data_IF_243600951471
#
_entry.id   IF_243600951471
#
_cell.length_a   1.000
_cell.length_b   1.000
_cell.length_c   1.000
_cell.angle_alpha   90.00
_cell.angle_beta   90.00
_cell.angle_gamma   90.00
#
_symmetry.space_group_name_H-M   'P 1'
#
loop_
_entity.id
_entity.type
_entity.pdbx_description
1 polymer ?
#
# COMPACT_ATOMS: atom_id res chain seq x y z
N UNK A 1 0.18 -12.22 4.68
CA UNK A 1 0.26 -10.76 4.24
C UNK A 1 1.17 -10.36 5.21
N UNK A 2 2.08 -9.25 5.35
CA UNK A 2 2.26 -8.02 6.59
C UNK A 2 1.76 -6.92 6.02
N UNK A 3 1.33 -6.49 7.53
CA UNK A 3 0.45 -5.37 7.61
C UNK A 3 0.93 -3.85 8.63
N UNK A 4 1.36 -2.71 8.14
CA UNK A 4 2.08 -2.02 8.84
C UNK A 4 1.07 -1.14 9.21
N UNK A 5 0.19 -0.30 10.69
CA UNK A 5 -0.78 0.27 10.89
C UNK A 5 -0.69 1.10 12.21
N UNK A 6 -1.44 2.19 11.68
CA UNK A 6 -0.98 3.11 12.81
C UNK A 6 -2.67 3.54 12.51
N UNK A 7 -3.72 3.98 13.70
CA UNK A 7 -5.22 4.68 13.71
C UNK A 7 -6.13 4.33 12.70
N UNK A 8 -6.12 2.89 12.08
CA UNK A 8 -6.83 2.48 10.99
C UNK A 8 -8.01 2.01 11.31
N UNK A 9 -8.30 2.33 12.64
CA UNK A 9 -10.12 1.39 13.03
C UNK A 9 -11.27 1.46 12.13
N UNK A 10 -11.31 2.57 11.14
CA UNK A 10 -12.88 3.03 10.42
C UNK A 10 -12.22 1.47 8.89
N UNK A 11 -10.91 0.93 8.84
CA UNK A 11 -11.01 0.29 7.77
C UNK A 11 -10.05 -1.00 7.87
N UNK A 12 -9.57 -0.93 8.73
CA UNK A 12 -9.21 -2.21 8.93
C UNK A 12 -9.59 -3.78 9.24
N UNK A 13 -10.66 -3.45 9.62
CA UNK A 13 -11.58 -5.01 10.25
C UNK A 13 -12.02 -5.27 8.50
N UNK A 14 -12.27 -4.61 7.78
CA UNK A 14 -13.00 -4.46 6.42
C UNK A 14 -11.75 -4.91 5.69
N UNK A 15 -10.49 -4.83 5.83
CA UNK A 15 -9.26 -5.29 5.08
C UNK A 15 -8.92 -6.46 5.24
N UNK A 16 -8.83 -6.59 6.60
CA UNK A 16 -8.45 -8.38 6.78
C UNK A 16 -9.33 -8.40 6.93
N UNK A 17 -10.72 -9.09 7.02
CA UNK A 17 -11.77 -9.54 6.42
C UNK A 17 -11.78 -10.34 4.99
N UNK A 18 -11.51 -9.11 4.19
CA UNK A 18 -11.57 -9.05 2.87
C UNK A 18 -10.47 -9.76 2.00
N UNK A 19 -9.15 -9.46 2.94
CA UNK A 19 -7.97 -10.31 1.99
C UNK A 19 -7.94 -11.95 2.79
N UNK A 20 -8.51 -12.18 3.93
CA UNK A 20 -9.28 -13.38 4.36
C UNK A 20 -9.67 -14.50 3.20
N UNK A 21 -11.49 -13.64 2.67
CA UNK A 21 -12.08 -14.08 1.91
C UNK A 21 -11.42 -14.49 0.61
N UNK A 22 -10.27 -13.43 -0.10
CA UNK A 22 -9.80 -13.47 -0.83
C UNK A 22 -8.62 -14.12 -1.31
N UNK A 23 -8.42 -14.80 -0.11
CA UNK A 23 -7.01 -16.40 0.22
C UNK A 23 -6.36 -15.89 0.56
N UNK A 24 -5.81 -15.08 1.43
CA UNK A 24 -4.75 -15.02 2.36
C UNK A 24 -5.06 -15.87 3.55
N UNK A 25 -4.08 -16.80 3.96
CA UNK A 25 -4.37 -17.75 4.70
C UNK A 25 -3.62 -16.83 6.14
N UNK A 26 -2.79 -15.94 6.30
CA UNK A 26 -2.29 -15.63 7.40
C UNK A 26 -1.48 -13.73 7.05
N UNK A 27 -1.62 -13.41 8.47
CA UNK A 27 -1.41 -11.69 8.70
C UNK A 27 -0.99 -11.82 9.93
N UNK A 28 0.52 -11.08 9.21
CA UNK A 28 1.48 -10.51 10.76
C UNK A 28 1.13 -9.13 10.43
N UNK A 29 0.60 -8.31 11.73
CA UNK A 29 0.54 -7.21 12.04
C UNK A 29 1.57 -6.52 12.92
N UNK A 30 1.76 -4.87 12.36
CA UNK A 30 2.93 -4.59 13.30
C UNK A 30 2.30 -3.38 13.66
N UNK A 31 1.63 -3.15 14.99
CA UNK A 31 0.61 -2.04 15.49
C UNK A 31 1.57 -0.79 15.72
N UNK A 32 1.95 0.51 15.34
CA UNK A 32 2.38 1.81 15.65
C UNK A 32 1.51 2.04 16.74
N UNK A 33 1.37 1.75 17.89
CA UNK A 33 0.55 2.81 19.07
C UNK A 33 -0.40 3.28 18.50
N UNK A 34 -1.56 2.95 17.57
CA UNK A 34 -2.96 2.95 17.53
C UNK A 34 -3.84 3.56 18.62
N UNK A 35 -5.02 4.55 18.70
CA UNK A 35 -5.04 4.72 19.86
C UNK A 35 -6.59 4.79 19.51
N UNK A 36 -7.40 4.38 18.38
CA UNK A 36 -8.64 4.68 17.79
C UNK A 36 -9.77 3.34 17.96
N UNK A 37 -8.63 2.09 18.86
CA UNK A 37 -9.85 1.02 18.49
C UNK A 37 -9.03 0.14 17.68
N UNK A 38 -8.09 0.40 16.67
CA UNK A 38 -7.40 -0.61 15.40
C UNK A 38 -6.32 -1.78 16.52
N UNK A 39 -6.15 -1.40 17.79
CA UNK A 39 -5.10 -2.29 18.34
C UNK A 39 -6.49 -3.49 19.08
N UNK A 40 -7.17 -2.92 19.13
CA UNK A 40 -8.44 -4.04 19.72
C UNK A 40 -9.06 -4.96 18.63
N UNK A 41 -8.85 -4.77 17.48
CA UNK A 41 -9.80 -5.22 16.04
C UNK A 41 -8.45 -6.19 15.86
N UNK A 42 -7.04 -5.72 15.78
CA UNK A 42 -6.23 -7.08 15.30
C UNK A 42 -6.03 -8.32 16.85
N UNK A 43 -6.28 -7.89 17.82
CA UNK A 43 -5.97 -8.44 19.02
C UNK A 43 -7.03 -9.55 19.09
N UNK A 44 -8.09 -9.21 18.10
CA UNK A 44 -9.18 -10.39 18.14
C UNK A 44 -9.06 -11.13 17.03
N UNK A 45 -8.49 -10.89 15.86
CA UNK A 45 -7.96 -11.76 14.80
C UNK A 45 -6.76 -12.67 15.33
N UNK A 46 -5.84 -12.02 16.06
CA UNK A 46 -4.85 -13.16 16.92
C UNK A 46 -5.34 -14.09 18.08
N UNK A 47 -6.19 -13.18 18.65
CA UNK A 47 -6.86 -14.37 19.35
C UNK A 47 -7.86 -15.77 18.26
N UNK A 48 -8.44 -15.28 17.15
CA UNK A 48 -8.73 -16.08 16.32
C UNK A 48 -7.35 -17.01 15.58
N UNK A 49 -6.68 -17.06 16.15
CA UNK A 49 -5.17 -17.38 15.23
C UNK A 49 -5.24 -17.11 14.02
N UNK A 50 -5.38 -16.32 13.40
CA UNK A 50 -5.02 -15.56 11.77
C UNK A 50 -4.36 -14.48 11.78
N UNK A 51 -4.06 -13.72 12.94
CA UNK A 51 -2.82 -12.84 12.70
C UNK A 51 -1.82 -13.41 14.04
N UNK A 52 -0.54 -12.94 13.53
CA UNK A 52 0.56 -12.03 14.41
C UNK A 52 0.65 -11.21 15.12
N UNK A 53 0.39 -10.09 15.39
CA UNK A 53 0.54 -8.88 16.13
C UNK A 53 1.78 -8.55 17.43
N UNK A 54 2.32 -7.81 16.44
CA UNK A 54 3.46 -7.10 16.84
C UNK A 54 3.36 -5.84 17.60
N UNK A 55 3.76 -5.34 18.64
CA UNK A 55 3.46 -4.19 19.16
C UNK A 55 5.12 -3.21 18.85
N UNK A 56 5.01 -2.18 18.09
CA UNK A 56 6.25 -1.00 17.68
C UNK A 56 5.83 0.23 18.82
N UNK A 57 6.30 0.49 19.94
CA UNK A 57 6.35 1.71 20.86
C UNK A 57 7.29 2.74 20.16
N UNK A 58 7.97 2.61 19.23
CA UNK A 58 8.41 3.77 18.84
C UNK A 58 7.59 4.73 18.20
N UNK A 59 8.23 5.75 18.61
CA UNK A 59 7.51 7.22 18.09
C UNK A 59 7.76 7.61 16.62
N UNK A 60 9.13 7.01 16.41
CA UNK A 60 9.47 7.21 14.94
C UNK A 60 8.98 6.33 13.64
N UNK A 61 9.10 6.76 12.78
CA UNK A 61 8.27 5.81 11.49
C UNK A 61 9.57 5.10 10.77
N UNK A 62 9.54 3.52 11.12
CA UNK A 62 10.42 3.15 10.85
C UNK A 62 9.96 1.62 9.67
N UNK A 63 9.05 2.37 8.57
CA UNK A 63 8.38 1.34 7.55
C UNK A 63 9.63 0.02 6.86
N UNK A 64 10.04 0.68 6.25
CA UNK A 64 11.17 -0.61 5.40
C UNK A 64 11.42 -1.29 6.94
N UNK A 65 11.59 -1.13 7.61
CA UNK A 65 12.57 -1.95 8.81
C UNK A 65 12.02 -2.78 8.92
N UNK A 66 10.36 -2.20 9.67
CA UNK A 66 9.25 -3.10 10.77
C UNK A 66 8.67 -4.18 9.42
N UNK A 67 8.32 -3.68 8.15
CA UNK A 67 8.11 -4.61 7.23
C UNK A 67 9.21 -5.61 6.92
N UNK A 68 10.05 -5.26 6.77
CA UNK A 68 11.27 -6.35 6.45
C UNK A 68 11.45 -7.20 7.03
N UNK A 69 10.98 -7.06 8.39
CA UNK A 69 11.23 -7.84 9.80
C UNK A 69 9.45 -8.76 9.33
N UNK A 70 8.60 -8.31 9.19
CA UNK A 70 7.38 -9.11 8.89
C UNK A 70 7.86 -9.65 7.62
N UNK A 71 8.67 -9.15 7.04
CA UNK A 71 8.25 -10.42 5.99
C UNK A 71 9.38 -11.74 5.90
N UNK A 72 10.52 -11.36 6.72
CA UNK A 72 11.05 -12.22 7.14
C UNK A 72 10.66 -13.44 8.23
N UNK A 73 9.82 -12.71 8.82
CA UNK A 73 9.40 -13.81 9.92
C UNK A 73 8.09 -14.50 9.49
N UNK A 74 7.92 -14.48 8.17
CA UNK A 74 6.75 -15.19 6.98
C UNK A 74 7.21 -16.20 6.75
N UNK A 75 8.80 -15.88 6.25
CA UNK A 75 9.49 -17.15 5.50
C UNK A 75 10.27 -18.14 6.81
N UNK A 76 10.84 -17.34 7.98
CA UNK A 76 11.35 -18.41 8.83
C UNK A 76 10.17 -19.02 9.82
N UNK A 77 9.04 -17.80 9.96
CA UNK A 77 8.33 -18.83 11.49
C UNK A 77 7.35 -19.04 11.03
N UNK A 78 6.91 -18.84 9.74
CA UNK A 78 5.26 -19.21 9.17
C UNK A 78 5.63 -19.89 7.91
N UNK A 79 6.54 -20.24 7.52
CA UNK A 79 6.80 -21.07 6.38
C UNK A 79 5.46 -20.48 5.21
N UNK A 80 5.31 -19.29 4.73
CA UNK A 80 5.01 -18.98 3.79
C UNK A 80 5.72 -18.96 2.72
N UNK A 81 4.97 -19.40 1.93
CA UNK A 81 5.34 -19.35 0.16
C UNK A 81 5.27 -17.56 -0.57
N UNK A 82 4.41 -17.09 -0.39
CA UNK A 82 4.09 -15.88 -0.98
C UNK A 82 3.73 -15.01 0.14
N UNK A 83 4.55 -13.55 0.52
CA UNK A 83 3.66 -12.90 1.10
C UNK A 83 3.92 -11.09 0.45
N UNK A 84 2.36 -10.69 0.82
CA UNK A 84 1.92 -9.60 0.19
C UNK A 84 2.24 -8.27 0.95
N UNK A 85 3.03 -7.29 0.84
CA UNK A 85 2.75 -6.14 1.37
C UNK A 85 2.15 -5.10 1.48
N UNK A 86 1.14 -5.14 2.48
CA UNK A 86 -0.03 -4.04 2.32
C UNK A 86 0.10 -2.87 3.65
N UNK A 87 -0.44 -1.66 2.82
CA UNK A 87 -1.02 -0.65 3.94
C UNK A 87 -2.11 -0.79 4.20
N UNK A 88 -2.98 -0.24 5.64
CA UNK A 88 -4.37 -0.63 5.88
C UNK A 88 -5.45 0.07 4.59
N UNK A 89 -5.31 0.84 3.69
CA UNK A 89 -5.93 1.73 2.90
C UNK A 89 -6.28 0.71 1.53
N UNK A 90 -5.40 -0.53 1.67
CA UNK A 90 -5.21 -0.93 0.33
C UNK A 90 -5.76 -2.63 0.29
N UNK A 91 -6.26 -2.77 -0.88
CA UNK A 91 -6.77 -3.92 -0.91
C UNK A 91 -6.45 -4.74 -2.30
N UNK A 92 -6.12 -5.83 -2.14
CA UNK A 92 -4.95 -6.73 -2.84
C UNK A 92 -6.36 -7.36 -3.49
N UNK A 93 -6.63 -7.39 -4.71
CA UNK A 93 -7.39 -7.58 -5.73
C UNK A 93 -6.82 -8.48 -7.17
N UNK A 94 -7.25 -10.12 -6.94
CA UNK A 94 -7.02 -11.29 -7.83
C UNK A 94 -8.41 -11.07 -9.40
N UNK A 95 -7.57 -10.97 -10.04
CA UNK A 95 -9.10 -10.65 -11.46
C UNK A 95 -9.12 -12.71 -11.76
N UNK A 96 -10.20 -12.95 -11.11
CA UNK A 96 -10.86 -14.63 -11.96
C UNK A 96 -10.51 -15.67 -11.12
N UNK A 97 -9.42 -15.38 -9.82
CA UNK A 97 -9.19 -16.43 -9.08
C UNK A 97 -8.85 -15.80 -7.39
N UNK A 98 -8.70 -16.73 -6.60
CA UNK A 98 -8.07 -16.32 -5.36
C UNK A 98 -7.33 -16.24 -5.36
N UNK A 99 -6.43 -15.27 -4.41
CA UNK A 99 -4.78 -14.47 -4.51
C UNK A 99 -4.34 -15.48 -4.79
N UNK A 100 -4.17 -16.70 -4.05
CA UNK A 100 -3.06 -17.62 -3.92
C UNK A 100 -3.09 -18.22 -4.73
N UNK A 101 -3.89 -18.37 -5.90
CA UNK A 101 -4.07 -19.66 -6.87
C UNK A 101 -3.62 -18.59 -8.32
N UNK A 102 -3.71 -17.63 -8.10
CA UNK A 102 -2.70 -16.72 -8.73
C UNK A 102 -1.61 -16.74 -8.68
N UNK A 103 -0.69 -16.67 -7.27
CA UNK A 103 0.33 -16.04 -7.06
C UNK A 103 0.69 -17.89 -7.49
N UNK A 104 0.15 -18.84 -7.28
CA UNK A 104 1.14 -20.05 -7.12
C UNK A 104 1.20 -20.71 -8.94
N UNK A 105 -0.05 -19.96 -9.48
CA UNK A 105 0.29 -19.83 -11.29
C UNK A 105 1.46 -19.42 -11.71
N UNK A 106 2.41 -18.40 -10.72
CA UNK A 106 3.43 -17.27 -10.68
C UNK A 106 4.67 -18.74 -11.43
N UNK A 107 5.52 -18.19 -12.55
CA UNK A 107 6.47 -19.42 -12.66
C UNK A 107 8.01 -19.65 -11.84
N UNK A 108 8.01 -20.45 -11.45
CA UNK A 108 9.16 -20.22 -10.78
C UNK A 108 9.98 -19.69 -10.60
N UNK A 109 10.79 -19.11 -11.93
CA UNK A 109 11.74 -18.29 -11.65
C UNK A 109 11.70 -16.57 -11.28
N UNK A 110 10.30 -16.39 -11.15
CA UNK A 110 9.90 -15.23 -11.05
C UNK A 110 9.74 -14.92 -9.31
N UNK A 111 9.98 -14.22 -8.77
CA UNK A 111 10.12 -14.34 -7.31
C UNK A 111 9.40 -12.65 -6.72
N UNK A 112 8.69 -11.72 -7.47
CA UNK A 112 8.38 -10.71 -7.48
C UNK A 112 6.99 -10.36 -8.09
N UNK A 113 5.96 -9.76 -8.00
CA UNK A 113 4.75 -9.42 -8.37
C UNK A 113 4.35 -8.03 -8.32
N UNK A 114 3.95 -7.65 -8.89
CA UNK A 114 3.51 -5.96 -8.90
C UNK A 114 1.77 -6.46 -8.94
N UNK A 115 1.16 -5.16 -8.03
CA UNK A 115 0.03 -5.11 -7.48
C UNK A 115 0.00 -4.01 -8.49
N UNK A 116 -0.89 -3.17 -9.07
CA UNK A 116 -1.16 -1.73 -9.78
C UNK A 116 -2.31 -1.17 -8.84
N UNK A 117 -1.96 0.36 -8.42
CA UNK A 117 -3.12 0.76 -7.59
C UNK A 117 -4.06 1.43 -8.66
N UNK A 118 -5.60 1.36 -8.25
CA UNK A 118 -6.81 1.66 -8.18
C UNK A 118 -6.79 2.77 -7.81
N UNK A 119 -7.05 4.27 -7.61
CA UNK A 119 -6.92 4.57 -7.13
C UNK A 119 -8.56 5.51 -6.86
N UNK A 120 -8.67 4.84 -5.46
CA UNK A 120 -10.40 5.60 -5.57
C UNK A 120 -10.54 6.70 -4.80
N UNK A 121 -11.25 7.73 -5.45
CA UNK A 121 -11.38 9.32 -5.21
C UNK A 121 -12.48 9.53 -3.86
N UNK A 122 -12.04 10.55 -2.76
CA UNK A 122 -13.06 10.69 -2.10
C UNK A 122 -14.07 11.19 -2.92
N UNK A 123 -15.34 10.78 -2.11
CA UNK A 123 -16.28 11.91 -1.61
C UNK A 123 -17.41 11.96 -0.93
N UNK A 124 -18.31 13.31 -0.95
CA UNK A 124 -18.52 14.21 0.30
C UNK A 124 -18.96 12.67 1.27
N UNK A 125 -18.66 13.46 2.39
CA UNK A 125 -19.24 12.24 3.64
C UNK A 125 -20.52 12.97 4.45
N UNK A 126 -21.60 11.82 4.29
CA UNK A 126 -22.83 11.34 4.23
C UNK A 126 -22.67 10.30 5.05
N UNK A 127 -21.67 9.98 6.34
CA UNK A 127 -22.12 9.17 7.35
C UNK A 127 -22.10 7.71 7.27
N UNK A 128 -22.17 7.63 5.34
CA UNK A 128 -21.60 6.29 5.28
C UNK A 128 -20.54 5.94 5.31
N UNK A 129 -19.96 4.35 5.21
CA UNK A 129 -18.63 4.02 5.20
C UNK A 129 -18.28 4.52 3.76
N UNK A 130 -16.84 4.13 4.11
CA UNK A 130 -15.71 4.65 2.65
C UNK A 130 -16.10 3.86 1.80
N UNK A 131 -16.45 2.30 2.25
CA UNK A 131 -16.80 1.23 0.84
C UNK A 131 -18.08 1.84 0.33
N UNK A 132 -19.00 2.31 0.93
CA UNK A 132 -20.55 2.83 0.39
C UNK A 132 -20.21 3.79 -0.12
N UNK A 133 -19.47 4.90 0.17
CA UNK A 133 -18.98 6.04 -0.62
C UNK A 133 -18.26 5.84 -2.09
N UNK A 134 -17.12 5.50 -1.52
CA UNK A 134 -16.01 5.75 -2.90
C UNK A 134 -16.01 4.61 -3.65
N UNK A 135 -17.16 4.96 -4.72
CA UNK A 135 -17.10 3.81 -5.72
C UNK A 135 -16.95 4.18 -6.97
N UNK A 136 -16.08 4.73 -7.38
CA UNK A 136 -15.34 5.55 -8.36
C UNK A 136 -13.79 5.85 -8.35
N UNK A 137 -13.09 5.56 -9.17
CA UNK A 137 -12.06 5.03 -9.14
C UNK A 137 -11.19 6.25 -10.39
N UNK A 138 -10.02 6.92 -10.22
CA UNK A 138 -9.01 7.35 -11.74
C UNK A 138 -9.14 6.05 -12.63
N UNK A 139 -9.72 6.52 -13.76
CA UNK A 139 -8.90 5.82 -15.21
C UNK A 139 -7.59 6.13 -15.81
N UNK A 140 -7.13 7.43 -15.71
CA UNK A 140 -6.05 7.90 -16.39
C UNK A 140 -4.82 7.54 -15.08
N UNK A 141 -3.86 7.03 -15.27
CA UNK A 141 -3.00 7.10 -14.80
C UNK A 141 -2.47 8.77 -14.56
N UNK A 142 -1.92 9.07 -13.00
CA UNK A 142 -1.32 10.37 -12.88
C UNK A 142 -0.51 9.95 -12.14
N UNK A 143 0.76 10.18 -12.90
CA UNK A 143 2.25 9.99 -12.39
C UNK A 143 2.60 11.47 -10.77
N UNK A 144 2.16 12.97 -11.34
CA UNK A 144 2.42 13.84 -11.03
C UNK A 144 1.91 14.00 -9.82
N UNK A 145 0.60 13.68 -9.88
CA UNK A 145 -0.27 14.34 -8.55
C UNK A 145 -0.55 13.48 -7.64
N UNK A 146 0.26 14.06 -6.25
CA UNK A 146 0.10 13.26 -5.19
C UNK A 146 -1.44 14.29 -4.36
N UNK A 147 -2.52 13.24 -3.37
CA UNK A 147 -2.08 11.88 -3.14
C UNK A 147 -2.72 10.60 -4.16
N UNK A 148 -3.10 11.03 -5.19
CA UNK A 148 -3.29 10.01 -5.87
C UNK A 148 -2.74 9.79 -6.90
N UNK A 149 -1.37 9.88 -7.55
CA UNK A 149 -0.54 9.06 -7.90
C UNK A 149 -0.72 7.92 -8.22
N UNK A 150 -0.21 7.53 -9.74
CA UNK A 150 -0.12 6.09 -10.03
C UNK A 150 1.18 5.16 -9.37
N UNK A 151 0.84 4.35 -8.50
CA UNK A 151 2.30 3.47 -8.00
C UNK A 151 1.64 1.86 -8.05
N UNK A 152 2.52 1.33 -7.47
CA UNK A 152 2.84 -0.57 -7.71
C UNK A 152 3.18 -0.92 -6.12
N UNK A 153 2.82 -1.60 -5.93
CA UNK A 153 3.49 -2.60 -4.62
C UNK A 153 3.62 -3.88 -5.30
N UNK A 154 5.17 -4.63 -4.17
CA UNK A 154 5.53 -5.56 -4.18
C UNK A 154 4.62 -7.01 -3.92
N UNK A 155 4.14 -7.72 -4.02
CA UNK A 155 4.40 -9.28 -3.46
C UNK A 155 5.27 -10.16 -4.04
N UNK A 156 6.05 -10.68 -2.99
CA UNK A 156 7.29 -11.87 -3.12
C UNK A 156 7.20 -13.02 -2.53
N UNK A 157 7.96 -13.95 -3.31
CA UNK A 157 8.17 -15.23 -2.64
C UNK A 157 8.60 -15.20 -1.53
N UNK A 158 8.75 -15.88 -0.55
CA UNK A 158 8.69 -15.51 0.97
C UNK A 158 10.54 -16.25 1.00
N UNK A 159 11.20 -15.51 1.51
CA UNK A 159 13.13 -15.04 1.70
C UNK A 159 13.20 -14.89 3.21
N UNK A 160 14.12 -15.20 3.27
CA UNK A 160 15.16 -15.20 4.66
C UNK A 160 15.61 -13.79 4.58
N UNK A 161 16.17 -13.66 3.45
CA UNK A 161 17.64 -12.53 3.27
C UNK A 161 16.48 -11.21 2.61
N UNK A 162 15.05 -11.28 2.45
CA UNK A 162 14.57 -10.20 1.80
C UNK A 162 14.32 -8.93 2.64
N UNK A 163 14.58 -8.03 1.53
CA UNK A 163 14.16 -6.77 2.14
C UNK A 163 13.01 -5.85 1.25
N UNK A 164 12.88 -5.35 2.27
CA UNK A 164 11.58 -4.27 1.52
C UNK A 164 11.88 -2.85 1.56
N UNK A 165 11.64 -2.35 0.16
CA UNK A 165 11.82 -1.00 0.16
C UNK A 165 10.91 -0.01 0.77
N UNK A 166 10.64 1.13 0.45
CA UNK A 166 9.94 2.48 1.30
C UNK A 166 8.86 2.23 0.72
N UNK A 167 7.73 2.53 1.15
CA UNK A 167 6.41 2.36 0.65
C UNK A 167 6.05 0.70 0.32
N UNK A 168 6.76 -0.29 0.45
CA UNK A 168 6.45 -1.45 0.31
C UNK A 168 6.70 -1.55 -1.39
N UNK A 169 6.85 -0.86 -2.00
CA UNK A 169 7.10 -0.49 -3.58
C UNK A 169 7.75 -1.88 -4.30
N UNK A 170 8.89 -2.16 -3.61
CA UNK A 170 10.26 -3.28 -3.97
C UNK A 170 9.86 -3.96 -2.80
N UNK A 171 10.38 -5.27 -3.71
CA UNK A 171 11.44 -6.28 -2.60
C UNK A 171 12.38 -6.84 -3.08
N UNK A 172 13.54 -6.66 -2.28
CA UNK A 172 14.98 -7.55 -2.83
C UNK A 172 15.31 -8.47 -1.86
N UNK A 173 16.03 -9.27 -2.75
CA UNK A 173 16.40 -10.39 -2.23
C UNK A 173 17.14 -11.64 -3.22
N UNK A 174 18.34 -12.46 -2.50
CA UNK A 174 18.64 -13.90 -3.67
C UNK A 174 17.64 -14.16 -4.40
N UNK A 175 17.70 -14.54 -5.52
CA UNK A 175 16.60 -14.96 -6.55
C UNK A 175 15.19 -14.19 -6.76
N UNK A 176 14.71 -13.47 -6.26
CA UNK A 176 13.59 -12.22 -6.09
C UNK A 176 14.07 -11.31 -7.48
N UNK A 177 13.43 -12.30 -8.65
CA UNK A 177 13.75 -11.63 -10.28
C UNK A 177 12.21 -10.98 -10.50
N UNK A 178 11.99 -10.21 -10.22
CA UNK A 178 10.39 -9.22 -11.19
C UNK A 178 9.83 -9.97 -11.89
N UNK A 179 9.01 -10.17 -12.16
CA UNK A 179 7.41 -10.06 -13.05
C UNK A 179 7.32 -9.06 -13.74
N UNK A 180 7.57 -9.04 -14.72
CA UNK A 180 7.15 -7.35 -15.60
C UNK A 180 6.44 -7.56 -16.46
N UNK A 181 6.01 -6.64 -17.02
CA UNK A 181 4.95 -6.55 -18.45
C UNK A 181 3.83 -7.40 -17.88
N UNK A 182 3.16 -7.77 -16.87
CA UNK A 182 1.79 -8.74 -16.44
C UNK A 182 1.89 -8.20 -15.31
N UNK A 183 0.58 -7.66 -14.56
CA UNK A 183 0.40 -7.17 -13.18
C UNK A 183 -1.07 -8.10 -12.86
N UNK A 184 -0.90 -9.44 -12.80
CA UNK A 184 -1.55 -10.53 -12.17
C UNK A 184 -2.57 -10.13 -11.42
N UNK A 185 -2.28 -8.97 -10.14
CA UNK A 185 -3.03 -8.28 -9.16
C UNK A 185 -3.22 -6.92 -9.14
N UNK A 186 -4.16 -6.14 -9.09
CA UNK A 186 -4.68 -5.24 -9.24
C UNK A 186 -4.76 -4.35 -7.21
N UNK A 187 -4.30 -3.29 -7.23
CA UNK A 187 -4.82 -2.62 -5.52
C UNK A 187 -5.89 -1.85 -5.55
N UNK A 188 -6.79 -1.97 -5.16
CA UNK A 188 -7.92 -1.26 -4.91
C UNK A 188 -7.44 -0.47 -3.49
N UNK A 189 -7.28 1.33 -4.34
CA UNK A 189 -6.42 2.10 -2.75
C UNK A 189 -7.41 3.11 -2.36
N UNK A 190 -7.23 3.03 -1.26
CA UNK A 190 -8.45 4.12 -0.60
C UNK A 190 -7.58 5.51 0.24
N UNK A 191 -6.49 6.30 -0.46
CA UNK A 191 -5.92 7.15 0.29
C UNK A 191 -6.38 8.00 1.09
N UNK A 192 -7.85 8.69 1.07
CA UNK A 192 -8.22 9.61 1.46
C UNK A 192 -9.79 9.41 1.46
N UNK A 193 -9.78 8.91 2.49
CA UNK A 193 -11.31 8.87 3.13
C UNK A 193 -12.48 9.82 3.97
N UNK A 194 -11.97 10.38 4.93
CA UNK A 194 -12.58 11.46 5.02
C UNK A 194 -11.48 13.06 5.73
N UNK A 195 -12.18 13.95 5.79
CA UNK A 195 -10.98 14.96 6.59
C UNK A 195 -10.32 14.55 7.65
N UNK A 196 -11.07 14.22 8.11
CA UNK A 196 -10.64 13.75 9.38
C UNK A 196 -9.42 12.64 9.94
N UNK A 197 -9.73 11.68 9.00
CA UNK A 197 -8.89 10.85 8.50
C UNK A 197 -7.41 11.59 8.09
N UNK A 198 -7.87 12.57 7.03
CA UNK A 198 -6.58 13.10 6.75
C UNK A 198 -5.71 13.73 7.66
N UNK A 199 -6.65 14.41 8.37
CA UNK A 199 -5.62 15.35 9.92
C UNK A 199 -4.94 14.21 10.34
N UNK A 200 -5.42 13.04 10.92
CA UNK A 200 -4.90 11.94 11.56
C UNK A 200 -3.66 11.36 10.70
N UNK A 201 -3.76 10.94 9.32
CA UNK A 201 -2.63 10.39 8.79
C UNK A 201 -1.47 11.64 8.43
N UNK A 202 -1.94 12.45 8.05
CA UNK A 202 -0.88 13.71 7.41
C UNK A 202 0.22 14.16 8.56
N UNK A 203 -0.97 14.73 10.03
CA UNK A 203 -0.20 14.81 10.81
C UNK A 203 0.94 14.08 11.88
N UNK A 204 0.41 12.94 11.98
CA UNK A 204 0.99 11.84 12.85
C UNK A 204 2.24 11.32 12.19
N UNK A 205 1.56 11.08 10.79
CA UNK A 205 3.06 10.51 9.53
C UNK A 205 4.31 11.69 9.19
N UNK A 206 3.76 12.80 9.33
CA UNK A 206 4.54 14.11 9.77
C UNK A 206 5.26 14.47 10.60
N UNK A 207 4.85 14.00 11.87
CA UNK A 207 5.53 14.39 12.80
C UNK A 207 6.54 13.31 13.35
N UNK A 208 6.15 11.85 12.93
CA UNK A 208 6.88 10.71 13.06
C UNK A 208 8.07 10.27 12.52
N UNK A 209 8.08 11.07 10.90
CA UNK A 209 8.90 11.42 9.92
C UNK A 209 9.88 12.61 10.47
N UNK A 210 9.85 13.37 11.00
CA UNK A 210 10.50 14.73 11.41
C UNK A 210 11.20 14.04 12.20
N UNK A 211 10.83 13.06 13.65
CA UNK A 211 11.99 12.54 14.47
C UNK A 211 12.51 11.69 13.66
N UNK A 212 12.56 11.15 12.52
CA UNK A 212 13.47 10.17 11.86
C UNK A 212 14.50 11.38 10.91
N UNK A 213 15.49 11.58 11.46
CA UNK A 213 16.60 12.33 10.83
C UNK A 213 16.84 11.85 9.61
N UNK A 214 16.85 10.57 9.17
CA UNK A 214 17.77 10.01 7.67
C UNK A 214 16.90 10.03 6.99
N UNK A 215 15.74 10.70 7.09
CA UNK A 215 14.74 10.08 5.75
C UNK A 215 14.25 11.54 5.21
N UNK A 216 14.56 12.33 4.48
CA UNK A 216 13.62 13.87 3.94
C UNK A 216 12.20 13.07 4.17
N UNK A 217 11.79 14.31 4.54
CA UNK A 217 9.93 13.95 4.44
C UNK A 217 9.34 14.40 2.94
N UNK A 218 8.64 13.72 2.52
CA UNK A 218 8.03 13.93 1.17
C UNK A 218 7.21 15.84 0.90
N UNK A 219 7.24 15.87 -0.02
CA UNK A 219 6.81 17.40 -0.06
C UNK A 219 5.56 17.57 0.71
N UNK A 220 4.20 16.59 -0.17
CA UNK A 220 3.15 16.36 -0.12
C UNK A 220 2.64 16.76 1.73
N UNK A 221 3.39 15.97 2.44
CA UNK A 221 3.64 15.53 3.84
C UNK A 221 3.45 17.02 4.15
N UNK A 222 4.90 17.91 3.72
CA UNK A 222 5.53 18.72 4.77
C UNK A 222 3.97 19.90 4.33
N UNK A 223 3.58 19.95 2.78
CA UNK A 223 2.28 20.91 2.57
C UNK A 223 1.31 21.21 3.07
N UNK A 224 0.97 19.35 3.50
CA UNK A 224 -0.16 19.13 4.43
C UNK A 224 -0.01 19.67 5.42
N UNK A 225 0.89 19.09 6.61
CA UNK A 225 1.43 19.49 7.49
C UNK A 225 1.34 21.45 7.69
N UNK A 226 1.72 21.81 7.18
CA UNK A 226 1.77 23.53 7.01
C UNK A 226 0.41 23.84 6.88
N UNK A 227 -0.13 23.51 5.68
CA UNK A 227 -1.78 23.61 5.99
C UNK A 227 -2.35 23.78 7.23
N UNK A 228 -2.17 22.14 7.89
CA UNK A 228 -2.63 22.39 9.33
C UNK A 228 -2.41 22.69 10.15
N UNK A 229 -1.11 23.23 10.08
CA UNK A 229 -0.60 24.50 11.03
C UNK A 229 -1.14 25.59 10.75
N UNK A 230 -1.75 25.85 9.73
CA UNK A 230 -2.48 27.32 9.34
C UNK A 230 -3.78 27.08 9.75
N UNK A 231 -4.37 26.19 10.19
CA UNK A 231 -5.93 26.03 10.13
C UNK A 231 -6.51 26.15 8.72
N UNK A 232 -5.55 25.77 7.68
CA UNK A 232 -6.56 25.58 6.51
C UNK A 232 -6.29 24.25 5.37
N UNK A 233 -6.27 22.99 6.17
CA UNK A 233 -5.85 21.51 5.80
C UNK A 233 -7.53 21.43 4.99
N UNK A 234 -8.47 21.58 5.62
CA UNK A 234 -9.51 21.81 4.68
C UNK A 234 -9.61 22.24 3.08
N UNK A 235 -8.55 23.26 3.09
CA UNK A 235 -8.28 23.62 1.70
C UNK A 235 -7.52 22.77 0.78
N UNK A 236 -6.81 21.79 1.36
CA UNK A 236 -5.75 20.60 0.54
C UNK A 236 -7.20 19.36 0.73
N UNK A 237 -8.25 19.56 1.25
CA UNK A 237 -8.95 18.18 1.21
C UNK A 237 -9.71 18.00 0.57
N UNK A 238 -10.17 19.21 0.48
CA UNK A 238 -11.55 19.60 -0.34
C UNK A 238 -11.36 19.54 -1.91
N UNK A 239 -10.23 19.88 -2.85
CA UNK A 239 -10.09 20.03 -4.00
C UNK A 239 -10.06 18.72 -4.45
N UNK A 240 -9.36 17.50 -3.85
CA UNK A 240 -9.61 15.86 -3.69
C UNK A 240 -10.84 15.36 -3.93
N UNK A 241 -11.85 16.30 -2.77
CA UNK A 241 -13.62 15.42 -3.28
C UNK A 241 -13.95 15.66 -4.66
N UNK A 242 -14.34 14.27 -5.47
CA UNK A 242 -15.34 14.83 -6.37
C UNK A 242 -17.03 14.87 -5.82
N UNK A 243 -17.31 15.96 -6.36
CA UNK A 243 -19.00 16.21 -6.09
C UNK A 243 -19.59 15.69 -7.27
N UNK A 244 -20.96 15.55 -7.28
CA UNK A 244 -21.68 15.24 -8.90
C UNK A 244 -21.38 15.58 -10.00
N UNK A 245 -21.27 16.84 -9.69
CA UNK A 245 -21.15 17.39 -11.37
C UNK A 245 -19.72 16.96 -12.11
N UNK A 246 -19.01 16.84 -11.25
CA UNK A 246 -17.75 16.50 -11.74
C UNK A 246 -17.40 15.21 -12.26
N UNK A 247 -17.85 14.22 -11.08
CA UNK A 247 -18.47 13.05 -11.25
C UNK A 247 -18.96 12.62 -12.35
N UNK A 248 -20.12 13.12 -13.02
CA UNK A 248 -20.86 12.85 -14.08
C UNK A 248 -20.39 13.56 -15.45
N UNK A 249 -19.28 14.25 -15.31
CA UNK A 249 -18.30 14.96 -16.88
C UNK A 249 -16.96 14.22 -16.67
N UNK A 250 -16.80 13.37 -15.21
CA UNK A 250 -15.75 12.44 -15.29
C UNK A 250 -15.70 10.84 -16.16
N UNK A 251 -17.02 10.45 -15.80
CA UNK A 251 -17.95 9.23 -16.40
C UNK A 251 -17.59 9.17 -18.13
N UNK A 252 -18.15 10.93 -18.47
CA UNK A 252 -18.43 11.14 -19.92
C UNK A 252 -17.53 10.95 -20.46
N UNK A 253 -15.88 11.78 -20.10
CA UNK A 253 -14.98 11.84 -20.35
C UNK A 253 -13.61 10.60 -20.33
N UNK A 254 -14.40 9.67 -19.42
CA UNK A 254 -13.38 8.66 -19.25
C UNK A 254 -12.56 8.68 -18.25
N UNK A 255 -12.05 10.03 -17.66
CA UNK A 255 -11.08 10.15 -16.50
C UNK A 255 -11.40 9.36 -15.71
N UNK A 256 -12.63 8.86 -15.03
CA UNK A 256 -13.28 8.16 -14.15
C UNK A 256 -14.06 7.05 -14.55
N UNK A 257 -13.89 6.08 -13.46
CA UNK A 257 -14.80 4.96 -13.66
C UNK A 257 -15.89 4.48 -12.51
N UNK A 258 -16.77 4.07 -12.48
CA UNK A 258 -18.31 3.31 -11.56
C UNK A 258 -16.81 1.75 -11.40
N UNK A 259 -16.54 1.83 -9.87
CA UNK A 259 -15.95 0.66 -9.74
C UNK A 259 -16.31 0.11 -8.23
N UNK A 260 -17.84 -0.51 -8.40
CA UNK A 260 -18.24 -1.22 -7.11
C UNK A 260 -17.56 -2.42 -6.10
N UNK A 261 -16.90 -3.23 -7.02
CA UNK A 261 -16.44 -4.42 -6.42
C UNK A 261 -15.85 -4.79 -4.90
N UNK A 262 -15.56 -3.78 -4.76
CA UNK A 262 -15.05 -3.67 -2.85
C UNK A 262 -16.24 -3.71 -2.29
N UNK A 263 -16.98 -2.40 -2.62
CA UNK A 263 -18.66 -2.78 -1.52
C UNK A 263 -19.31 -3.96 -1.85
N UNK A 264 -19.23 -4.22 -2.97
CA UNK A 264 -20.34 -5.80 -3.57
C UNK A 264 -19.91 -6.46 -2.78
N UNK A 265 -18.38 -6.83 -2.72
CA UNK A 265 -17.50 -7.92 -1.61
C UNK A 265 -18.00 -7.37 -0.28
N UNK A 266 -17.70 -6.27 0.07
CA UNK A 266 -17.55 -6.62 1.35
C UNK A 266 -18.85 -6.14 2.10
N UNK A 267 -19.88 -6.11 1.29
CA UNK A 267 -21.44 -6.19 2.00
C UNK A 267 -21.70 -7.81 1.67
N UNK A 268 -21.19 -8.48 1.00
CA UNK A 268 -21.42 -10.55 1.27
C UNK A 268 -20.38 -10.82 2.66
N UNK A 269 -19.90 -9.93 3.41
CA UNK A 269 -19.10 -10.02 4.21
C UNK A 269 -19.92 -9.91 5.27
N UNK A 270 -20.68 -9.04 5.00
CA UNK A 270 -21.81 -7.96 6.31
C UNK A 270 -21.12 -6.94 6.78
N UNK A 271 -20.65 -6.26 5.88
CA UNK A 271 -20.19 -4.96 5.85
C UNK A 271 -21.25 -3.88 5.27
N UNK A 272 -21.54 -3.03 5.39
CA UNK A 272 -22.34 -1.79 4.78
C UNK A 272 -23.57 -2.20 5.13
N UNK A 273 -24.63 -1.61 3.90
CA UNK A 273 -26.10 -1.73 4.22
C UNK A 273 -26.35 -3.21 2.93
N UNK A 274 -27.40 -4.08 3.82
CA UNK A 274 -27.25 -4.89 2.71
C UNK A 274 -28.10 -4.77 1.66
N UNK A 275 -27.47 -5.35 0.52
CA UNK A 275 -28.67 -5.05 -0.45
C UNK A 275 -29.09 -6.83 -1.40
N UNK A 276 -30.62 -6.76 -0.79
CA UNK A 276 -31.41 -7.62 -0.96
C UNK A 276 -31.24 -8.62 -2.40
N UNK A 277 -31.00 -7.53 -3.22
CA UNK A 277 -30.69 -8.36 -5.02
C UNK A 277 -29.46 -8.53 -4.85
N UNK A 278 -28.50 -8.36 -4.40
CA UNK A 278 -27.22 -9.07 -4.47
C UNK A 278 -26.68 -10.14 -3.99
N UNK A 279 -27.71 -10.95 -3.71
CA UNK A 279 -27.76 -12.67 -2.96
C UNK A 279 -27.93 -13.31 -4.11
N UNK A 280 -26.95 -13.60 -4.59
CA UNK A 280 -26.56 -14.38 -5.84
C UNK A 280 -25.75 -13.83 -7.14
N UNK A 281 -25.39 -12.98 -7.29
CA UNK A 281 -24.23 -12.61 -7.61
C UNK A 281 -23.41 -13.30 -7.32
N UNK A 282 -22.97 -14.53 -8.73
CA UNK A 282 -21.99 -15.12 -8.37
C UNK A 282 -20.80 -13.88 -8.97
N UNK A 283 -19.99 -14.04 -8.56
CA UNK A 283 -18.17 -12.72 -8.34
C UNK A 283 -18.09 -13.66 -9.70
N UNK A 284 -18.92 -13.68 -10.88
CA UNK A 284 -18.46 -13.61 -12.58
C UNK A 284 -17.40 -12.75 -12.53
N UNK A 285 -16.38 -12.49 -13.40
CA UNK A 285 -15.94 -11.38 -13.97
C UNK A 285 -16.53 -11.33 -15.55
N UNK A 286 -17.02 -10.10 -15.65
CA UNK A 286 -17.86 -9.52 -16.37
C UNK A 286 -17.09 -10.01 -17.26
N UNK A 287 -17.05 -10.05 -19.12
CA UNK A 287 -16.44 -10.29 -20.58
C UNK A 287 -15.91 -9.05 -20.11
N UNK A 288 -14.55 -8.78 -20.40
CA UNK A 288 -13.51 -7.72 -20.81
C UNK A 288 -14.09 -7.55 -22.00
N UNK A 289 -15.04 -6.13 -22.35
CA UNK A 289 -15.40 -5.66 -23.47
C UNK A 289 -14.37 -5.61 -24.22
N UNK A 290 -13.84 -4.49 -25.43
CA UNK A 290 -12.45 -4.26 -26.32
C UNK A 290 -12.50 -2.54 -25.86
N UNK A 291 -13.28 -2.14 -24.88
CA UNK A 291 -12.91 -1.09 -24.47
C UNK A 291 -12.39 -0.84 -23.03
N UNK A 292 -12.83 -2.42 -22.11
CA UNK A 292 -12.19 -2.38 -21.21
C UNK A 292 -10.11 -2.69 -21.25
N UNK A 293 -10.27 -3.65 -22.65
CA UNK A 293 -9.30 -4.39 -22.99
C UNK A 293 -8.38 -2.95 -23.64
N UNK A 294 -8.43 -2.08 -24.04
CA UNK A 294 -7.67 -1.27 -24.83
C UNK A 294 -7.76 0.01 -23.70
N UNK A 295 -8.19 0.30 -22.15
CA UNK A 295 -8.01 1.31 -21.46
C UNK A 295 -6.89 -0.04 -20.19
N UNK A 296 -6.59 -1.36 -20.30
CA UNK A 296 -5.90 -1.74 -19.86
C UNK A 296 -4.30 -1.84 -20.33
N UNK A 297 -4.67 -2.08 -21.62
CA UNK A 297 -3.35 -1.48 -22.40
C UNK A 297 -2.34 -0.54 -22.28
N UNK A 298 -3.21 0.35 -22.16
CA UNK A 298 -3.17 1.69 -21.70
C UNK A 298 -2.29 1.86 -20.89
N UNK A 299 -2.84 1.85 -19.48
CA UNK A 299 -2.99 1.20 -18.31
C UNK A 299 -1.31 0.55 -18.42
N UNK A 300 -1.28 -0.63 -18.16
CA UNK A 300 0.01 -1.26 -17.78
C UNK A 300 1.14 -0.46 -18.62
N UNK A 301 0.38 -0.10 -19.91
CA UNK A 301 1.95 0.66 -20.39
C UNK A 301 2.59 1.72 -19.62
N UNK A 302 1.51 2.75 -19.00
CA UNK A 302 1.51 3.69 -18.51
C UNK A 302 2.88 2.78 -16.72
N UNK A 303 1.73 1.84 -16.63
CA UNK A 303 2.53 1.35 -15.07
C UNK A 303 4.12 0.42 -15.75
N UNK A 304 4.67 0.23 -17.03
CA UNK A 304 5.39 -0.70 -17.32
C UNK A 304 6.48 1.01 -17.03
N UNK A 305 5.90 1.98 -17.65
CA UNK A 305 7.01 2.94 -18.05
C UNK A 305 7.50 3.66 -16.55
N UNK A 306 6.34 3.62 -15.20
CA UNK A 306 6.54 4.34 -14.01
C UNK A 306 7.42 3.08 -13.52
N UNK A 307 6.97 1.98 -13.45
CA UNK A 307 7.48 0.93 -13.26
C UNK A 307 9.36 0.35 -13.45
N UNK A 308 10.07 1.18 -14.57
CA UNK A 308 10.58 1.30 -14.86
C UNK A 308 11.41 2.50 -13.92
N UNK A 309 11.23 3.57 -14.17
CA UNK A 309 11.00 5.14 -13.67
C UNK A 309 11.78 4.59 -11.84
N UNK A 310 10.76 4.14 -11.09
CA UNK A 310 10.59 3.38 -9.49
C UNK A 310 12.05 2.49 -9.70
N UNK A 311 12.24 1.68 -10.16
CA UNK A 311 13.19 0.29 -10.22
C UNK A 311 14.75 1.16 -10.06
N UNK A 312 14.30 1.87 -11.46
CA UNK A 312 15.57 2.73 -11.64
C UNK A 312 16.08 3.62 -10.55
N UNK A 313 15.06 4.17 -9.89
CA UNK A 313 15.46 5.45 -8.59
C UNK A 313 15.64 4.81 -7.21
N UNK A 314 15.06 3.41 -6.49
CA UNK A 314 15.05 2.51 -5.96
C UNK A 314 16.60 1.73 -6.23
N UNK A 315 17.29 1.15 -7.49
CA UNK A 315 18.44 1.26 -7.61
C UNK A 315 19.48 2.41 -7.65
N UNK A 316 19.24 3.24 -7.81
CA UNK A 316 20.04 4.75 -7.26
C UNK A 316 20.03 4.14 -5.68
N UNK A 317 19.03 4.73 -5.05
CA UNK A 317 19.02 5.02 -3.79
C UNK A 317 20.32 3.61 -2.96
N UNK A 318 20.03 2.60 -3.57
CA UNK A 318 20.88 1.34 -3.06
C UNK A 318 22.26 1.22 -3.34
N UNK A 319 22.22 2.26 -4.42
CA UNK A 319 24.11 2.31 -4.64
C UNK A 319 24.31 3.11 -4.06
N UNK A 320 23.48 4.45 -3.76
CA UNK A 320 24.06 5.91 -2.89
C UNK A 320 24.27 5.21 -1.73
N UNK A 321 23.20 4.34 -0.96
CA UNK A 321 23.27 4.03 0.36
C UNK A 321 24.63 3.06 0.35
N UNK A 322 25.03 2.34 -0.58
CA UNK A 322 25.90 1.44 -0.37
C UNK A 322 27.60 2.09 -0.71
N UNK A 323 27.79 3.58 -1.29
CA UNK A 323 28.49 4.38 -1.80
C UNK A 323 29.05 4.50 0.18
N UNK A 324 27.71 5.25 0.72
CA UNK A 324 27.71 6.05 1.47
C UNK A 324 28.43 5.11 2.29
N UNK A 325 27.89 3.60 2.85
CA UNK A 325 28.45 3.27 3.62
C UNK A 325 30.38 2.90 3.33
N UNK A 326 30.49 2.52 2.13
CA UNK A 326 32.19 2.27 1.77
C UNK A 326 32.86 3.65 2.23
N UNK A 327 32.34 4.91 1.80
CA UNK A 327 33.30 5.33 2.49
C UNK A 327 33.38 6.00 3.92
N UNK A 328 31.90 6.08 4.74
CA UNK A 328 32.34 6.12 6.28
C UNK A 328 33.19 5.20 6.94
N UNK A 329 33.45 3.68 5.96
CA UNK A 329 34.06 2.29 6.05
C UNK A 329 35.78 3.19 5.65
N UNK A 330 35.95 3.87 4.73
CA UNK A 330 37.56 4.18 4.46
C UNK A 330 37.46 5.00 5.29
N UNK A 331 37.03 6.11 5.11
CA UNK A 331 37.31 7.55 6.67
C UNK A 331 37.72 7.14 8.16
N UNK A 332 36.83 5.73 8.37
CA UNK A 332 36.73 5.30 9.44
C UNK A 332 38.42 4.34 9.73
N UNK A 333 38.55 3.78 8.67
CA UNK A 333 40.14 3.20 8.52
C UNK A 333 41.34 4.14 8.34
N UNK A 334 41.43 5.22 7.41
CA UNK A 334 41.88 6.53 7.32
C UNK A 334 42.37 7.00 8.55
N UNK A 335 41.15 7.36 9.57
CA UNK A 335 41.19 7.70 10.94
C UNK A 335 41.68 7.16 11.87
N UNK A 336 41.88 5.66 12.08
CA UNK A 336 42.29 4.36 12.52
C UNK A 336 44.09 4.52 12.59
N UNK A 337 44.39 4.84 10.96
CA UNK A 337 45.75 5.15 10.85
C UNK A 337 46.16 6.20 11.10
N UNK A 338 45.58 7.40 10.87
CA UNK A 338 46.25 8.88 11.15
C UNK A 338 46.61 8.58 13.02
N UNK A 339 45.41 8.17 13.88
CA UNK A 339 45.65 7.59 15.20
C UNK A 339 46.93 7.03 15.37
N UNK A 340 47.26 5.88 15.09
CA UNK A 340 47.99 5.34 15.27
C UNK A 340 49.53 5.85 14.86
N UNK A 341 49.55 6.56 13.71
CA UNK A 341 51.15 7.08 13.56
C UNK A 341 51.30 8.58 14.48
N UNK A 342 50.24 8.77 15.14
CA UNK A 342 50.59 10.09 15.72
C UNK A 342 50.64 9.52 17.48
N UNK A 343 50.68 8.22 17.60
CA UNK A 343 51.19 7.77 18.96
C UNK A 343 52.33 6.87 18.81
N UNK A 344 53.14 7.06 17.85
CA UNK A 344 54.85 6.50 17.57
C UNK A 344 55.96 7.70 17.40
#
# INVERSE_FOLDING_TARGET
>A
MTLLVRDEADIVDQQLAFHFDAGVDFVIATDNRSRDGTTEILERYEREGRLHLIHEPGEDLRQSEWVTRMARLAATDFAADWVLNADADEFWWAQGAGIGEVLAAIPPRYGVVRGAWRNFVPRPDDGRSFSERMTVRLCTPDFHHHPLSTHSKSAHRAAADVRIGRGNHEAFGQGLLPLRGWYPLEILHFPVRSLEHSVRKYVTQFVALEKNAEKGIPNHMAEAYAAYRAGRLAQFYEPLVVEDSALAAGLENGSLALDTRLRDQLRGLGFGTPDPSAAGASHGFGRLDVSAAAQYAAESTALDESDFALVLGARIEDLESRVGRLERGVLTRVGRVVRRGLRS
#
